data_IF_706152638464
#
_entry.id   IF_706152638464
#
_cell.length_a   1.000
_cell.length_b   1.000
_cell.length_c   1.000
_cell.angle_alpha   90.00
_cell.angle_beta   90.00
_cell.angle_gamma   90.00
#
_symmetry.space_group_name_H-M   'P 1'
#
loop_
_entity.id
_entity.type
_entity.pdbx_description
1 polymer ?
#
# COMPACT_ATOMS: atom_id res chain seq x y z
N UNK A 1 -14.84 18.75 -7.99
CA UNK A 1 -14.13 20.18 -7.26
C UNK A 1 -14.91 19.71 -5.88
N UNK A 2 -16.29 20.21 -4.85
CA UNK A 2 -16.77 20.26 -3.86
C UNK A 2 -16.12 18.62 -3.07
N UNK A 3 -15.78 17.54 -3.32
CA UNK A 3 -15.72 16.44 -3.07
C UNK A 3 -14.30 16.00 -2.74
N UNK A 4 -13.08 16.70 -3.43
CA UNK A 4 -11.82 16.54 -3.85
C UNK A 4 -11.20 17.50 -2.33
N UNK A 5 -12.10 18.53 -2.42
CA UNK A 5 -11.49 19.44 -0.87
C UNK A 5 -12.44 18.97 0.07
N UNK A 6 -13.09 18.25 0.21
CA UNK A 6 -13.67 17.57 1.71
C UNK A 6 -12.66 16.75 2.00
N UNK A 7 -12.13 15.65 0.87
CA UNK A 7 -10.66 14.38 1.41
C UNK A 7 -9.67 15.58 1.98
N UNK A 8 -9.19 16.57 1.75
CA UNK A 8 -7.88 17.50 1.69
C UNK A 8 -8.01 18.06 2.90
N UNK A 9 -9.08 18.10 2.92
CA UNK A 9 -9.78 18.78 4.63
C UNK A 9 -9.63 17.64 5.75
N UNK A 10 -10.54 16.95 5.36
CA UNK A 10 -9.97 15.66 6.56
C UNK A 10 -8.85 14.85 6.73
N UNK A 11 -7.94 14.49 5.91
CA UNK A 11 -6.70 14.70 5.74
C UNK A 11 -6.24 15.77 6.59
N UNK A 12 -6.11 17.03 6.53
CA UNK A 12 -5.47 18.08 7.46
C UNK A 12 -5.85 17.92 8.95
N UNK A 13 -7.42 17.52 9.09
CA UNK A 13 -7.65 17.81 10.26
C UNK A 13 -7.32 16.18 10.96
N UNK A 14 -6.97 14.87 10.33
CA UNK A 14 -6.41 13.45 10.82
C UNK A 14 -5.51 13.68 11.27
N UNK A 15 -4.43 14.83 9.92
CA UNK A 15 -2.78 14.68 10.70
C UNK A 15 -2.62 15.90 11.90
N UNK A 16 -3.56 16.72 12.28
CA UNK A 16 -3.43 17.71 13.10
C UNK A 16 -4.03 17.10 14.30
N UNK A 17 -4.48 16.29 14.66
CA UNK A 17 -5.21 15.23 16.03
C UNK A 17 -4.22 14.59 15.91
N UNK A 18 -4.04 13.59 15.05
CA UNK A 18 -2.89 12.75 15.49
C UNK A 18 -1.36 13.57 16.05
N UNK A 19 -1.10 14.62 15.53
CA UNK A 19 0.13 14.99 16.06
C UNK A 19 0.28 15.50 17.72
N UNK A 20 -0.88 15.97 18.04
CA UNK A 20 -1.33 16.37 19.46
C UNK A 20 -2.03 15.16 20.33
N UNK A 21 -2.09 13.95 19.67
CA UNK A 21 -3.10 13.03 20.83
C UNK A 21 -1.58 12.15 20.77
N UNK A 22 -0.47 12.17 19.61
CA UNK A 22 0.36 11.39 19.77
C UNK A 22 1.25 11.51 21.26
N UNK A 23 1.34 12.90 21.79
CA UNK A 23 2.38 13.37 22.32
C UNK A 23 1.75 13.32 24.20
N UNK A 24 0.18 11.99 24.33
CA UNK A 24 -0.13 11.77 25.59
C UNK A 24 -0.59 10.42 25.25
N UNK A 25 -0.64 10.08 24.28
CA UNK A 25 -1.41 8.49 24.18
C UNK A 25 -0.16 7.79 23.41
N UNK A 26 -0.27 6.42 23.36
CA UNK A 26 0.56 5.55 22.62
C UNK A 26 0.56 5.71 21.46
N UNK A 27 1.25 5.92 20.27
CA UNK A 27 1.12 6.32 18.81
C UNK A 27 2.59 5.67 17.97
N UNK A 28 2.02 4.21 17.38
CA UNK A 28 3.16 3.90 16.58
C UNK A 28 3.37 3.78 15.19
N UNK A 29 2.16 4.47 14.33
CA UNK A 29 1.66 4.61 13.26
C UNK A 29 0.61 6.12 12.92
N UNK A 30 0.62 6.23 11.99
CA UNK A 30 -0.39 7.63 11.43
C UNK A 30 -0.88 7.23 10.69
N UNK A 31 -1.60 5.67 9.97
CA UNK A 31 -2.14 5.30 8.73
C UNK A 31 -3.08 4.97 9.80
N UNK A 32 -4.37 4.32 9.52
CA UNK A 32 -5.03 3.36 9.73
C UNK A 32 -4.75 2.20 8.99
N UNK A 33 -4.63 0.81 10.34
CA UNK A 33 -4.20 -0.61 9.51
C UNK A 33 -5.81 -0.82 9.42
N UNK A 34 -6.09 -1.28 8.13
CA UNK A 34 -7.35 -1.74 7.39
C UNK A 34 -7.62 -3.01 7.36
N UNK A 35 -6.16 -3.97 7.17
CA UNK A 35 -6.41 -5.26 7.36
C UNK A 35 -4.84 -5.58 7.66
N UNK A 36 -5.04 -6.96 8.28
CA UNK A 36 -3.67 -7.52 9.03
C UNK A 36 -4.21 -9.30 8.51
N UNK A 37 -3.16 -9.90 8.23
CA UNK A 37 -3.61 -11.17 8.54
C UNK A 37 -1.79 -12.21 8.64
N UNK A 38 -1.70 -12.78 9.34
CA UNK A 38 -0.94 -13.27 9.83
C UNK A 38 -0.55 -14.61 8.71
N UNK A 39 0.74 -14.86 7.71
CA UNK A 39 0.93 -15.81 7.06
C UNK A 39 1.45 -16.99 8.03
N UNK A 40 1.52 -18.26 7.56
CA UNK A 40 2.64 -19.15 8.06
C UNK A 40 2.90 -19.93 6.92
N UNK A 41 4.31 -21.04 7.18
CA UNK A 41 4.67 -22.08 5.65
C UNK A 41 4.20 -23.14 6.26
N UNK A 42 4.32 -24.01 5.34
CA UNK A 42 3.26 -25.78 5.47
C UNK A 42 3.28 -26.33 6.65
N UNK A 43 4.62 -26.15 7.05
CA UNK A 43 4.93 -26.62 8.61
C UNK A 43 4.33 -25.87 10.06
N UNK A 44 3.63 -24.77 9.75
CA UNK A 44 2.53 -23.92 10.72
C UNK A 44 4.09 -22.80 11.18
N UNK A 45 5.17 -22.70 11.17
CA UNK A 45 5.90 -21.81 11.39
C UNK A 45 5.49 -19.89 10.64
N UNK A 46 5.30 -19.14 11.93
CA UNK A 46 4.62 -17.99 11.10
C UNK A 46 5.59 -17.06 10.57
N UNK A 47 5.52 -16.64 9.70
CA UNK A 47 6.63 -15.69 8.44
C UNK A 47 6.44 -14.60 8.59
N UNK A 48 5.66 -14.31 9.18
CA UNK A 48 5.04 -13.02 9.55
C UNK A 48 3.90 -12.24 9.86
N UNK A 49 3.38 -10.76 9.09
CA UNK A 49 1.77 -10.80 9.16
C UNK A 49 2.31 -9.57 7.98
N UNK A 50 1.45 -9.49 7.15
CA UNK A 50 0.98 -8.84 5.79
C UNK A 50 0.24 -7.64 6.72
N UNK A 51 0.32 -6.22 6.81
CA UNK A 51 -0.54 -5.08 6.63
C UNK A 51 -0.70 -4.30 5.87
N UNK A 52 -1.82 -3.97 5.61
CA UNK A 52 -2.42 -3.03 4.82
C UNK A 52 -3.09 -1.57 5.31
N UNK A 53 -2.06 -0.63 5.36
CA UNK A 53 -2.84 0.56 6.02
C UNK A 53 -3.45 1.15 4.61
N UNK A 54 -4.25 2.25 5.60
CA UNK A 54 -5.34 3.59 4.62
C UNK A 54 -4.66 4.07 3.54
N UNK A 55 -4.86 3.70 1.98
CA UNK A 55 -4.39 3.92 1.01
C UNK A 55 -3.49 3.66 0.23
N UNK A 56 -3.51 2.48 1.05
CA UNK A 56 -1.94 1.42 0.35
C UNK A 56 -2.72 0.70 -0.77
N UNK A 57 -2.05 0.33 -1.90
CA UNK A 57 -3.06 -0.94 -3.16
C UNK A 57 -2.60 -2.19 -2.58
N UNK A 58 -3.33 -3.11 -2.09
CA UNK A 58 -3.47 -4.34 -1.85
C UNK A 58 -2.29 -5.41 -2.04
N UNK A 59 -2.49 -4.98 -3.92
CA UNK A 59 -1.38 -5.81 -4.73
C UNK A 59 -0.03 -5.34 -4.10
N UNK A 60 0.34 -4.03 -4.15
CA UNK A 60 1.68 -3.89 -3.52
C UNK A 60 2.03 -4.62 -1.68
N UNK A 61 1.12 -3.97 -1.01
CA UNK A 61 1.58 -4.46 -0.23
C UNK A 61 1.26 -5.91 0.71
N UNK A 62 0.76 -7.14 -0.20
CA UNK A 62 0.94 -8.24 -0.69
C UNK A 62 2.30 -8.78 -1.35
N UNK A 63 2.62 -8.09 -2.60
CA UNK A 63 4.21 -8.29 -3.15
C UNK A 63 5.32 -8.06 -2.39
N UNK A 64 5.34 -6.78 -1.99
CA UNK A 64 6.51 -6.77 -0.87
C UNK A 64 6.43 -7.51 0.54
N UNK A 65 5.30 -8.31 0.63
CA UNK A 65 5.42 -8.84 2.07
C UNK A 65 5.92 -10.16 1.37
N UNK A 66 5.43 -10.52 0.25
CA UNK A 66 5.48 -11.28 -0.75
C UNK A 66 7.41 -11.64 -0.58
N UNK A 67 7.70 -11.03 -1.32
CA UNK A 67 9.52 -10.58 -1.64
C UNK A 67 10.01 -10.59 -0.18
N UNK A 68 9.65 -9.85 0.39
CA UNK A 68 10.65 -10.07 1.96
C UNK A 68 10.33 -11.52 2.49
N UNK A 69 9.62 -12.39 1.99
CA UNK A 69 9.57 -13.20 3.00
C UNK A 69 10.17 -14.75 2.17
N UNK A 70 10.16 -14.22 0.85
CA UNK A 70 10.49 -15.43 -0.35
C UNK A 70 9.07 -16.72 -0.76
N UNK A 71 8.27 -15.92 -1.04
CA UNK A 71 7.17 -16.68 -1.02
C UNK A 71 6.99 -16.73 -2.83
N UNK A 72 6.21 -17.20 -3.72
CA UNK A 72 5.66 -17.63 -4.82
C UNK A 72 4.86 -17.03 -5.38
N UNK A 73 4.51 -16.81 -7.04
CA UNK A 73 3.49 -15.65 -6.88
C UNK A 73 2.33 -16.63 -6.61
N UNK A 74 2.00 -17.64 -6.84
CA UNK A 74 1.06 -18.41 -6.20
C UNK A 74 0.68 -18.17 -4.84
N UNK A 75 1.74 -18.37 -3.57
CA UNK A 75 1.52 -18.16 -2.14
C UNK A 75 0.99 -16.36 -2.11
N UNK A 76 1.56 -15.79 -2.80
CA UNK A 76 1.42 -14.26 -2.89
C UNK A 76 -0.11 -14.38 -3.22
N UNK A 77 -0.64 -14.71 -4.71
CA UNK A 77 -2.05 -14.45 -5.37
C UNK A 77 -3.05 -15.12 -4.72
N UNK A 78 -2.70 -15.81 -3.42
CA UNK A 78 -3.40 -16.58 -2.45
C UNK A 78 -4.06 -15.42 -1.48
N UNK A 79 -2.93 -14.53 -0.92
CA UNK A 79 -3.10 -13.82 -0.01
C UNK A 79 -3.85 -12.45 -0.64
N UNK A 80 -3.25 -11.95 -2.07
CA UNK A 80 -3.91 -11.05 -2.26
C UNK A 80 -5.76 -11.15 -2.85
N UNK A 81 -5.94 -12.36 -2.92
CA UNK A 81 -7.26 -12.72 -3.44
C UNK A 81 -8.35 -12.48 -2.13
N UNK A 82 -7.42 -13.13 -1.01
CA UNK A 82 -8.33 -13.31 0.55
C UNK A 82 -8.18 -11.32 0.55
N UNK A 83 -7.14 -10.46 0.76
CA UNK A 83 -6.89 -9.25 0.73
C UNK A 83 -8.28 -8.18 0.23
N UNK A 84 -8.72 -8.55 -1.42
CA UNK A 84 -8.89 -8.19 -1.87
C UNK A 84 -10.79 -8.77 -1.96
N UNK A 85 -10.72 -9.75 -1.75
CA UNK A 85 -12.45 -9.96 -0.72
C UNK A 85 -12.96 -9.20 0.51
N UNK A 86 -11.99 -8.80 1.00
CA UNK A 86 -11.89 -7.76 2.65
C UNK A 86 -11.95 -6.29 2.25
N UNK A 87 -11.03 -5.91 1.02
CA UNK A 87 -10.81 -4.41 0.84
C UNK A 87 -10.93 -4.33 -0.37
N UNK A 88 -11.35 -2.95 -0.97
CA UNK A 88 -11.33 -2.38 -2.28
C UNK A 88 -9.91 -2.66 -3.03
N UNK A 89 -9.60 -3.53 -3.65
CA UNK A 89 -8.32 -3.53 -5.03
C UNK A 89 -8.79 -2.85 -5.96
N UNK A 90 -7.73 -1.84 -6.24
CA UNK A 90 -8.01 -0.58 -7.57
C UNK A 90 -7.40 -1.89 -8.81
N UNK A 91 -6.20 -2.78 -8.13
CA UNK A 91 -5.81 -3.95 -9.30
C UNK A 91 -5.37 -4.75 -8.70
N UNK A 92 -4.71 -6.04 -9.44
CA UNK A 92 -4.91 -7.13 -8.94
C UNK A 92 -3.11 -7.54 -9.48
N UNK A 93 -2.18 -6.72 -9.76
CA UNK A 93 -0.93 -6.59 -10.35
C UNK A 93 -0.10 -5.59 -9.45
N UNK A 94 0.64 -5.88 -8.82
CA UNK A 94 1.60 -5.07 -8.17
C UNK A 94 2.74 -4.06 -9.18
N UNK A 95 3.31 -2.52 -8.62
CA UNK A 95 3.99 -1.89 -9.35
C UNK A 95 5.36 -2.61 -9.01
N UNK A 96 6.03 -3.14 -9.94
CA UNK A 96 7.70 -3.33 -9.91
C UNK A 96 8.03 -2.45 -9.70
N UNK A 97 7.88 -1.51 -11.15
CA UNK A 97 8.64 -0.51 -11.03
C UNK A 97 8.14 1.06 -10.86
N UNK A 98 9.23 2.29 -9.92
CA UNK A 98 8.26 3.32 -9.98
C UNK A 98 9.08 4.52 -10.11
N UNK A 99 8.62 5.82 -10.68
CA UNK A 99 9.83 7.11 -11.23
C UNK A 99 9.07 8.15 -10.99
N UNK A 100 9.56 8.91 -9.96
CA UNK A 100 9.00 10.15 -10.29
C UNK A 100 9.62 11.18 -11.12
N UNK A 101 8.79 12.12 -11.89
CA UNK A 101 9.71 12.70 -12.84
C UNK A 101 8.92 14.15 -12.13
N UNK A 102 10.18 15.35 -11.50
CA UNK A 102 9.73 16.12 -11.22
C UNK A 102 10.50 17.41 -12.17
N UNK A 103 10.21 19.04 -11.96
CA UNK A 103 10.11 19.81 -12.53
C UNK A 103 11.91 20.53 -11.96
N UNK A 104 12.39 21.61 -12.51
CA UNK A 104 13.53 22.02 -12.13
C UNK A 104 13.19 22.67 -10.54
N UNK A 105 12.42 23.09 -10.12
CA UNK A 105 11.79 23.52 -8.77
C UNK A 105 11.69 22.15 -7.96
N UNK A 106 11.67 20.90 -8.11
CA UNK A 106 11.36 19.71 -7.48
C UNK A 106 10.09 19.27 -7.22
N UNK A 107 8.83 20.10 -8.05
CA UNK A 107 7.59 19.55 -7.95
C UNK A 107 7.41 18.46 -8.56
N UNK A 108 6.56 17.18 -8.57
CA UNK A 108 6.06 16.37 -9.06
C UNK A 108 5.29 16.45 -10.43
N UNK A 109 5.84 16.19 -11.43
CA UNK A 109 5.44 16.62 -12.74
C UNK A 109 4.63 15.32 -12.84
N UNK A 110 4.79 14.19 -12.89
CA UNK A 110 4.15 12.53 -13.18
C UNK A 110 4.88 11.55 -12.33
N UNK A 111 3.98 10.71 -12.34
CA UNK A 111 4.84 9.11 -11.93
C UNK A 111 4.13 8.00 -12.72
N UNK A 112 5.88 7.46 -13.19
CA UNK A 112 5.70 6.63 -14.04
C UNK A 112 5.50 5.36 -13.23
N UNK A 113 4.88 4.16 -13.55
CA UNK A 113 4.54 2.89 -13.01
C UNK A 113 4.51 1.97 -14.01
N UNK A 114 4.58 0.66 -13.04
CA UNK A 114 5.14 -0.64 -14.69
C UNK A 114 4.55 -1.58 -13.39
N UNK A 115 3.44 -2.14 -14.07
CA UNK A 115 2.97 -3.26 -13.59
C UNK A 115 3.38 -4.44 -13.71
N UNK A 116 3.26 -5.31 -13.05
CA UNK A 116 3.95 -6.96 -13.31
C UNK A 116 3.24 -7.33 -14.44
N UNK A 117 4.37 -7.46 -15.30
CA UNK A 117 3.37 -8.43 -16.51
C UNK A 117 3.50 -7.35 -17.70
N UNK A 118 3.48 -6.00 -17.32
CA UNK A 118 3.65 -4.93 -18.40
C UNK A 118 4.82 -4.25 -18.99
N UNK A 119 4.77 -4.37 -20.01
CA UNK A 119 5.62 -3.82 -21.01
C UNK A 119 6.40 -2.13 -20.77
N UNK A 120 7.76 -1.99 -20.29
CA UNK A 120 7.58 -0.81 -20.32
C UNK A 120 7.18 0.36 -20.69
N UNK A 121 7.22 0.31 -22.29
CA UNK A 121 6.85 1.00 -23.32
C UNK A 121 5.98 1.25 -23.71
N UNK A 122 4.87 0.30 -22.80
CA UNK A 122 3.10 0.47 -22.97
C UNK A 122 3.08 1.40 -22.05
N UNK A 123 3.79 1.42 -20.62
CA UNK A 123 3.95 2.66 -19.47
C UNK A 123 4.14 4.12 -19.79
N UNK A 124 4.76 4.01 -20.69
CA UNK A 124 5.08 5.60 -21.25
C UNK A 124 3.95 6.31 -21.80
#
# INVERSE_FOLDING_TARGET
EKHALKEELAELVRSAVLREACDVVTCTRTRALEWEKYVTDAQGAVLGAVQILQGDEPADAVDSFARSRGLDNNERDVILREACDALSCSRVRPVVFTKSLNDEGGGELARLEVLEGEELADAL
#
